data_IF_440571850760
#
_entry.id   IF_440571850760
#
_cell.length_a   1.000
_cell.length_b   1.000
_cell.length_c   1.000
_cell.angle_alpha   90.00
_cell.angle_beta   90.00
_cell.angle_gamma   90.00
#
_symmetry.space_group_name_H-M   'P 1'
#
loop_
_entity.id
_entity.type
_entity.pdbx_description
1 polymer ?
#
# COMPACT_ATOMS: atom_id res chain seq x y z
N UNK A 1 -12.07 23.81 -10.98
CA UNK A 1 -11.03 22.84 -11.77
C UNK A 1 -11.73 21.74 -12.56
N UNK A 2 -11.53 22.49 -13.50
CA UNK A 2 -11.64 21.23 -14.66
C UNK A 2 -11.55 19.90 -15.14
N UNK A 3 -12.39 19.31 -15.34
CA UNK A 3 -11.77 17.65 -15.59
C UNK A 3 -10.33 17.63 -16.70
N UNK A 4 -9.76 16.85 -16.99
CA UNK A 4 -8.72 16.70 -17.75
C UNK A 4 -9.53 15.97 -18.92
N UNK A 5 -9.43 16.76 -20.31
CA UNK A 5 -9.88 16.49 -21.79
C UNK A 5 -9.07 14.87 -21.86
N UNK A 6 -9.69 13.79 -22.64
CA UNK A 6 -9.23 12.72 -23.41
C UNK A 6 -7.86 13.07 -24.22
N UNK A 7 -6.99 12.28 -24.05
CA UNK A 7 -5.87 13.21 -24.97
C UNK A 7 -4.82 13.92 -24.48
N UNK A 8 -4.76 14.11 -23.09
CA UNK A 8 -4.19 15.04 -22.60
C UNK A 8 -2.73 14.31 -22.18
N UNK A 9 -1.68 14.64 -23.28
CA UNK A 9 -0.19 14.39 -22.80
C UNK A 9 0.64 15.07 -21.98
N UNK A 10 0.23 15.38 -20.83
CA UNK A 10 0.79 15.78 -19.95
C UNK A 10 1.33 14.84 -19.05
N UNK A 11 2.61 14.77 -18.86
CA UNK A 11 3.48 13.71 -18.28
C UNK A 11 2.64 13.89 -16.52
N UNK A 12 2.28 12.53 -16.42
CA UNK A 12 1.91 12.32 -14.79
C UNK A 12 2.78 12.59 -13.89
N UNK A 13 2.65 13.90 -13.33
CA UNK A 13 3.31 14.60 -12.30
C UNK A 13 2.79 13.80 -11.09
N UNK A 14 3.83 12.71 -10.38
CA UNK A 14 3.35 12.55 -9.03
C UNK A 14 4.31 13.25 -8.08
N UNK A 15 3.11 14.54 -7.34
CA UNK A 15 4.34 14.73 -6.24
C UNK A 15 5.15 14.30 -5.61
N UNK A 16 6.68 14.80 -5.26
CA UNK A 16 7.68 14.13 -4.89
C UNK A 16 7.30 13.53 -3.15
N UNK A 17 6.88 14.27 -2.91
CA UNK A 17 6.03 14.13 -1.06
C UNK A 17 4.85 12.51 -1.08
N UNK A 18 4.64 12.82 -2.37
CA UNK A 18 3.69 11.41 -2.44
C UNK A 18 4.05 10.26 -2.30
N UNK A 19 4.85 10.38 -3.95
CA UNK A 19 5.96 9.40 -4.18
C UNK A 19 6.49 8.93 -3.08
N UNK A 20 7.36 9.71 -2.13
CA UNK A 20 8.11 9.30 -0.75
C UNK A 20 7.29 8.54 0.24
N UNK A 21 6.05 9.29 0.15
CA UNK A 21 4.99 8.50 1.48
C UNK A 21 4.76 6.97 0.94
N UNK A 22 4.65 7.23 0.04
CA UNK A 22 3.88 5.86 -0.53
C UNK A 22 5.30 4.55 -0.87
N UNK A 23 6.66 5.25 -1.35
CA UNK A 23 7.77 4.44 -1.27
C UNK A 23 7.63 3.51 0.60
N UNK A 24 7.84 4.89 1.82
CA UNK A 24 8.01 4.96 2.80
C UNK A 24 7.21 3.36 3.50
N UNK A 25 5.88 3.80 3.18
CA UNK A 25 5.03 2.53 3.46
C UNK A 25 4.54 1.87 2.78
N UNK A 26 5.50 1.31 1.26
CA UNK A 26 5.78 0.04 0.73
C UNK A 26 6.80 -0.75 1.89
N UNK A 27 7.57 -0.16 1.85
CA UNK A 27 8.99 -0.65 2.68
C UNK A 27 8.83 -0.72 4.04
N UNK A 28 7.23 -0.28 4.92
CA UNK A 28 6.57 -0.56 6.33
C UNK A 28 6.01 -1.91 6.05
N UNK A 29 5.39 -1.99 5.15
CA UNK A 29 4.58 -3.14 4.64
C UNK A 29 5.39 -4.56 4.39
N UNK A 30 6.39 -4.59 3.49
CA UNK A 30 7.44 -5.20 3.30
C UNK A 30 8.33 -5.83 4.35
N UNK A 31 8.77 -5.36 5.29
CA UNK A 31 8.86 -6.02 7.09
C UNK A 31 7.88 -6.60 7.51
N UNK A 32 6.83 -7.06 7.72
CA UNK A 32 6.25 -7.31 8.19
C UNK A 32 5.84 -9.18 7.53
N UNK A 33 5.47 -9.79 9.09
CA UNK A 33 5.57 -11.04 9.04
C UNK A 33 5.18 -12.14 7.77
N UNK A 34 5.68 -13.12 7.49
CA UNK A 34 4.99 -14.08 6.38
C UNK A 34 3.80 -14.44 7.34
N UNK A 35 2.72 -15.32 6.37
CA UNK A 35 1.42 -15.92 7.19
C UNK A 35 1.84 -16.98 7.23
N UNK A 36 2.78 -17.84 7.22
CA UNK A 36 3.86 -19.16 7.75
C UNK A 36 4.48 -18.57 8.91
N UNK A 37 5.54 -17.72 9.11
CA UNK A 37 6.04 -17.25 10.38
C UNK A 37 4.60 -16.64 11.36
N UNK A 38 3.72 -16.50 11.20
CA UNK A 38 3.25 -16.04 11.83
C UNK A 38 1.97 -16.65 12.91
N UNK A 39 1.78 -17.94 11.99
CA UNK A 39 1.06 -19.06 11.85
C UNK A 39 1.96 -20.25 12.95
N UNK A 40 3.01 -20.01 12.53
CA UNK A 40 4.12 -20.95 13.85
C UNK A 40 4.30 -20.30 15.02
N UNK A 41 4.41 -18.91 15.26
CA UNK A 41 5.16 -17.80 16.41
C UNK A 41 4.43 -16.88 16.88
N UNK A 42 3.20 -16.41 16.27
CA UNK A 42 1.98 -15.67 16.85
C UNK A 42 1.69 -15.91 18.49
N UNK A 43 1.45 -17.20 19.06
CA UNK A 43 1.16 -17.32 20.07
C UNK A 43 2.69 -17.15 21.23
N UNK A 44 3.93 -17.54 20.64
CA UNK A 44 4.98 -16.86 21.51
C UNK A 44 5.31 -15.62 21.81
N UNK A 45 5.18 -15.20 20.29
CA UNK A 45 5.45 -13.69 19.93
C UNK A 45 4.65 -12.66 20.77
N UNK A 46 3.07 -12.78 20.63
CA UNK A 46 2.36 -11.89 20.52
C UNK A 46 0.97 -12.46 21.43
N UNK A 47 1.10 -13.79 21.91
CA UNK A 47 0.03 -14.21 23.32
C UNK A 47 -1.09 -14.56 22.33
N UNK A 48 -1.29 -14.72 20.90
CA UNK A 48 -2.89 -14.88 20.17
C UNK A 48 -2.13 -16.30 19.02
N UNK A 49 -3.29 -16.58 18.87
CA UNK A 49 -3.31 -18.15 18.08
C UNK A 49 -2.94 -17.81 16.59
N UNK A 50 -2.33 -18.74 15.50
CA UNK A 50 -1.48 -18.45 14.33
C UNK A 50 -3.12 -17.28 13.55
N UNK A 51 -4.22 -17.94 13.47
CA UNK A 51 -4.67 -17.03 12.60
C UNK A 51 -5.41 -16.07 12.96
N UNK A 52 -5.75 -15.88 14.38
CA UNK A 52 -5.80 -14.34 14.99
C UNK A 52 -4.68 -13.00 14.46
N UNK A 53 -3.50 -14.09 14.67
CA UNK A 53 -2.05 -13.11 14.46
C UNK A 53 -2.29 -13.08 12.64
N UNK A 54 -2.62 -13.78 12.06
CA UNK A 54 -2.51 -13.13 10.78
C UNK A 54 -3.59 -11.98 10.06
N UNK A 55 -4.87 -12.30 10.67
CA UNK A 55 -5.74 -11.31 10.68
C UNK A 55 -5.59 -9.84 11.20
N UNK A 56 -4.71 -9.63 12.43
CA UNK A 56 -4.29 -8.67 12.96
C UNK A 56 -2.85 -7.68 11.93
N UNK A 57 -2.10 -9.08 11.50
CA UNK A 57 -0.95 -8.30 10.84
C UNK A 57 -1.90 -7.91 9.19
N UNK A 58 -2.93 -8.41 8.91
CA UNK A 58 -3.82 -8.43 7.17
C UNK A 58 -4.67 -6.56 7.93
N UNK A 59 -4.91 -6.71 8.64
CA UNK A 59 -5.56 -5.03 9.10
C UNK A 59 -4.50 -4.38 9.07
N UNK A 60 -3.23 -4.16 9.43
CA UNK A 60 -1.97 -3.58 9.58
C UNK A 60 -1.50 -2.76 8.04
N UNK A 61 -1.85 -4.20 7.43
CA UNK A 61 -1.37 -3.95 6.03
C UNK A 61 -2.57 -3.22 5.30
N UNK A 62 -3.88 -3.12 5.55
CA UNK A 62 -4.60 -2.27 4.77
C UNK A 62 -4.29 -1.10 5.43
N UNK A 63 -4.33 -0.47 6.95
CA UNK A 63 -3.83 0.43 7.29
C UNK A 63 -3.10 1.63 6.69
N UNK A 64 -1.74 0.51 6.14
CA UNK A 64 -0.71 1.38 6.21
C UNK A 64 -0.99 1.26 4.78
N UNK A 65 -1.39 0.74 4.15
CA UNK A 65 -1.96 0.93 2.45
C UNK A 65 -2.60 1.59 1.96
N UNK A 66 -3.77 1.86 2.98
CA UNK A 66 -4.44 2.93 2.72
C UNK A 66 -4.14 4.69 3.22
N UNK A 67 -2.66 4.49 4.59
CA UNK A 67 -2.18 5.56 4.61
C UNK A 67 -1.26 6.72 3.59
N UNK A 68 -0.61 5.52 3.01
CA UNK A 68 0.16 5.11 1.89
C UNK A 68 -0.38 6.02 0.97
N UNK A 69 -1.61 5.59 0.34
CA UNK A 69 -2.19 5.83 -0.73
C UNK A 69 -3.59 7.72 -0.43
N UNK A 70 -3.25 8.04 1.24
CA UNK A 70 -3.94 9.36 1.49
C UNK A 70 -3.66 10.52 0.60
N UNK A 71 -4.62 11.22 -0.57
CA UNK A 71 -4.17 12.43 -0.98
C UNK A 71 -3.66 12.04 -2.41
N UNK A 72 -3.03 10.50 -2.72
CA UNK A 72 -2.45 10.17 -3.91
C UNK A 72 -4.00 9.78 -4.69
N UNK A 73 -4.16 10.79 -5.71
CA UNK A 73 -4.67 10.22 -7.13
C UNK A 73 -4.77 9.22 -7.57
N UNK A 74 -5.98 8.52 -8.00
CA UNK A 74 -5.44 7.18 -9.45
C UNK A 74 -5.45 8.47 -9.96
N UNK A 75 -4.31 7.43 -10.70
CA UNK A 75 -3.81 7.84 -12.31
C UNK A 75 -4.97 7.69 -13.53
N UNK A 76 -5.21 8.59 -14.29
CA UNK A 76 -6.22 8.77 -14.92
C UNK A 76 -5.93 8.09 -16.59
N UNK A 77 -4.58 7.27 -16.76
CA UNK A 77 -4.42 6.54 -17.95
C UNK A 77 -3.78 5.13 -17.31
N UNK A 78 -4.74 4.18 -18.00
CA UNK A 78 -4.05 2.99 -17.66
C UNK A 78 -2.72 2.41 -17.73
N UNK A 79 -1.91 1.70 -16.93
CA UNK A 79 -0.95 1.32 -17.00
C UNK A 79 -0.32 0.81 -18.57
N UNK A 80 -1.41 0.06 -19.16
CA UNK A 80 -1.19 -0.24 -20.70
C UNK A 80 -0.89 0.61 -21.62
N UNK A 81 -1.16 1.69 -21.46
CA UNK A 81 -0.86 3.15 -22.05
C UNK A 81 0.21 4.31 -21.90
N UNK A 82 1.09 3.02 -20.93
CA UNK A 82 2.54 4.21 -20.30
C UNK A 82 3.57 3.55 -20.63
N UNK A 83 3.52 1.88 -21.63
CA UNK A 83 4.50 1.72 -22.62
C UNK A 83 4.51 1.54 -24.24
#
# INVERSE_FOLDING_TARGET
>A
MTPPTPGDKRPFKINPKHYWQMYWRLKEISKYQSAESLKRHAERDYGVDGSEGIEMAYENVLATAKSGLKGVRKPPVRLEELT
#
